data_IF_807224799367
#
_entry.id   IF_807224799367
#
_cell.length_a   1.000
_cell.length_b   1.000
_cell.length_c   1.000
_cell.angle_alpha   90.00
_cell.angle_beta   90.00
_cell.angle_gamma   90.00
#
_symmetry.space_group_name_H-M   'P 1'
#
loop_
_entity.id
_entity.type
_entity.pdbx_description
1 polymer ?
#
# COMPACT_ATOMS: atom_id res chain seq x y z
N UNK A 1 -8.44 -5.01 16.63
CA UNK A 1 -9.84 -3.96 17.24
C UNK A 1 -9.30 -2.43 16.89
N UNK A 2 -8.17 -2.32 18.04
CA UNK A 2 -7.19 -1.20 18.49
C UNK A 2 -6.60 -0.33 17.00
N UNK A 3 -5.87 -1.08 16.60
CA UNK A 3 -5.47 -1.15 14.68
C UNK A 3 -6.72 -0.16 14.22
N UNK A 4 -7.78 -0.74 13.86
CA UNK A 4 -9.21 0.04 13.11
C UNK A 4 -9.41 0.90 13.83
N UNK A 5 -9.36 0.98 15.09
CA UNK A 5 -9.40 2.59 15.55
C UNK A 5 -8.84 3.59 15.39
N UNK A 6 -7.34 3.26 15.35
CA UNK A 6 -6.21 4.13 14.97
C UNK A 6 -5.99 4.38 13.85
N UNK A 7 -6.48 3.93 13.28
CA UNK A 7 -6.30 3.96 11.50
C UNK A 7 -7.43 5.00 10.64
N UNK A 8 -8.75 4.56 11.58
CA UNK A 8 -9.81 5.34 10.69
C UNK A 8 -9.92 6.56 10.84
N UNK A 9 -9.27 7.85 11.81
CA UNK A 9 -9.31 9.04 12.00
C UNK A 9 -8.88 9.34 10.02
N UNK A 10 -7.23 8.66 9.88
CA UNK A 10 -6.86 8.63 8.37
C UNK A 10 -7.32 8.59 7.71
N UNK A 11 -7.67 7.27 7.50
CA UNK A 11 -8.86 6.79 6.20
C UNK A 11 -9.84 7.58 6.03
N UNK A 12 -10.93 8.06 7.18
CA UNK A 12 -12.36 8.60 6.78
C UNK A 12 -11.45 10.13 6.14
N UNK A 13 -10.08 10.86 6.67
CA UNK A 13 -9.86 11.91 6.18
C UNK A 13 -9.13 11.95 4.65
N UNK A 14 -8.49 11.17 4.57
CA UNK A 14 -7.92 10.50 3.35
C UNK A 14 -9.12 10.30 2.04
N UNK A 15 -10.40 9.42 2.46
CA UNK A 15 -11.29 9.04 1.55
C UNK A 15 -12.35 10.43 1.22
N UNK A 16 -12.45 11.76 2.27
CA UNK A 16 -13.40 12.68 2.09
C UNK A 16 -12.44 13.81 1.32
N UNK A 17 -11.26 13.84 1.26
CA UNK A 17 -10.15 14.42 0.63
C UNK A 17 -10.25 13.89 -1.07
N UNK A 18 -10.56 12.64 -1.62
CA UNK A 18 -10.55 11.87 -2.47
C UNK A 18 -11.89 12.10 -3.07
N UNK A 19 -12.70 11.82 -2.44
CA UNK A 19 -14.16 12.44 -2.63
C UNK A 19 -14.45 13.54 -3.49
N UNK A 20 -13.70 14.80 -2.48
CA UNK A 20 -14.06 16.26 -2.70
C UNK A 20 -12.79 16.03 -3.80
N UNK A 21 -11.79 16.05 -4.38
CA UNK A 21 -10.79 15.57 -5.45
C UNK A 21 -11.75 15.60 -6.38
N UNK A 22 -12.40 14.13 -6.76
CA UNK A 22 -13.17 13.74 -7.65
C UNK A 22 -14.44 14.37 -8.05
N UNK A 23 -14.99 15.08 -7.15
CA UNK A 23 -16.04 15.60 -7.48
C UNK A 23 -16.19 16.77 -8.24
N UNK A 24 -14.63 17.44 -7.46
CA UNK A 24 -14.34 18.85 -8.21
C UNK A 24 -13.30 18.58 -9.69
N UNK A 25 -12.57 17.28 -9.58
CA UNK A 25 -11.73 17.18 -10.88
C UNK A 25 -12.58 16.30 -12.09
N UNK A 26 -13.20 15.25 -11.68
CA UNK A 26 -13.64 14.90 -12.77
C UNK A 26 -15.22 15.18 -12.86
N UNK A 27 -15.58 15.03 -14.28
CA UNK A 27 -16.87 15.57 -15.18
C UNK A 27 -17.98 14.60 -14.57
N UNK A 28 -19.19 14.60 -13.78
CA UNK A 28 -20.27 13.54 -13.71
C UNK A 28 -20.42 13.13 -15.32
N UNK A 29 -19.50 12.46 -15.71
CA UNK A 29 -19.88 11.20 -17.22
C UNK A 29 -20.87 10.27 -16.61
N UNK A 30 -22.07 9.90 -17.32
CA UNK A 30 -22.69 8.38 -17.32
C UNK A 30 -21.28 7.47 -17.66
N UNK A 31 -21.31 6.67 -16.86
CA UNK A 31 -20.21 4.96 -17.17
C UNK A 31 -21.27 4.40 -17.98
N UNK A 32 -20.71 4.49 -19.80
CA UNK A 32 -21.34 4.14 -20.79
C UNK A 32 -20.34 2.51 -20.40
N UNK A 33 -21.21 1.68 -19.93
CA UNK A 33 -20.89 0.10 -19.92
C UNK A 33 -20.93 -0.51 -21.24
N UNK A 34 -19.64 -0.30 -21.59
CA UNK A 34 -19.54 -1.37 -23.08
C UNK A 34 -19.90 -2.70 -22.56
N UNK A 35 -20.76 -3.36 -23.08
CA UNK A 35 -21.21 -4.92 -22.87
C UNK A 35 -19.92 -5.56 -23.47
N UNK A 36 -18.91 -5.64 -22.59
CA UNK A 36 -17.53 -6.40 -22.67
C UNK A 36 -18.02 -7.49 -21.93
N UNK A 37 -18.04 -8.73 -23.04
CA UNK A 37 -17.84 -10.15 -22.38
C UNK A 37 -16.89 -10.02 -21.59
N UNK A 38 -17.79 -10.15 -20.39
CA UNK A 38 -16.73 -10.73 -18.99
C UNK A 38 -16.93 -12.24 -19.17
N UNK A 39 -15.39 -12.99 -19.25
CA UNK A 39 -15.71 -14.15 -18.79
C UNK A 39 -16.65 -14.58 -17.75
N UNK A 40 -16.70 -15.92 -17.66
CA UNK A 40 -18.07 -15.80 -16.73
C UNK A 40 -17.06 -16.28 -15.36
N UNK A 41 -17.47 -15.44 -14.55
CA UNK A 41 -16.91 -15.91 -13.27
C UNK A 41 -16.91 -17.44 -12.30
N UNK A 42 -15.92 -17.87 -12.53
CA UNK A 42 -15.57 -19.48 -11.98
C UNK A 42 -16.19 -19.81 -10.40
N UNK A 43 -17.54 -19.64 -9.91
CA UNK A 43 -17.91 -19.94 -8.53
C UNK A 43 -17.15 -20.81 -7.61
N UNK A 44 -17.28 -21.73 -8.65
CA UNK A 44 -16.36 -23.33 -7.75
C UNK A 44 -15.03 -22.65 -6.71
N UNK A 45 -14.00 -21.98 -8.52
CA UNK A 45 -12.47 -21.74 -7.89
C UNK A 45 -13.01 -21.03 -6.73
N UNK A 46 -14.08 -19.52 -6.81
CA UNK A 46 -13.64 -18.12 -6.02
C UNK A 46 -14.06 -18.99 -4.42
N UNK A 47 -14.74 -19.90 -4.37
CA UNK A 47 -15.43 -20.62 -3.00
C UNK A 47 -13.72 -21.27 -2.60
N UNK A 48 -13.69 -22.12 -3.26
CA UNK A 48 -12.25 -22.87 -3.12
C UNK A 48 -11.62 -21.80 -2.49
N UNK A 49 -10.50 -21.23 -3.08
CA UNK A 49 -9.98 -20.50 -3.43
C UNK A 49 -9.96 -19.48 -2.03
N UNK A 50 -10.89 -18.81 -1.66
CA UNK A 50 -11.48 -18.04 -0.36
C UNK A 50 -11.31 -19.21 0.50
N UNK A 51 -11.94 -20.07 0.89
CA UNK A 51 -11.88 -21.37 1.80
C UNK A 51 -10.53 -21.57 2.17
N UNK A 52 -9.71 -22.06 0.87
CA UNK A 52 -7.88 -22.38 1.21
C UNK A 52 -7.21 -21.40 2.09
N UNK A 53 -7.91 -19.79 1.55
CA UNK A 53 -7.42 -18.64 2.18
C UNK A 53 -7.88 -18.65 3.18
N UNK A 54 -8.86 -18.91 3.91
CA UNK A 54 -9.17 -18.81 5.60
C UNK A 54 -8.33 -20.11 6.07
N UNK A 55 -8.28 -21.11 5.68
CA UNK A 55 -7.68 -22.76 5.88
C UNK A 55 -5.81 -21.73 6.56
N UNK A 56 -5.27 -21.33 5.07
CA UNK A 56 -3.92 -20.79 5.02
C UNK A 56 -3.76 -19.53 6.47
N UNK A 57 -4.35 -18.76 6.29
CA UNK A 57 -4.73 -17.90 7.39
C UNK A 57 -4.43 -18.33 9.03
N UNK A 58 -5.50 -19.88 9.39
CA UNK A 58 -5.59 -20.38 10.27
C UNK A 58 -3.88 -21.27 10.42
N UNK A 59 -3.38 -21.75 9.66
CA UNK A 59 -1.96 -22.52 9.36
C UNK A 59 -1.46 -21.38 9.61
N UNK A 60 -0.77 -20.02 8.98
CA UNK A 60 0.32 -19.24 10.08
C UNK A 60 -0.05 -18.88 11.58
N UNK A 61 -1.34 -19.16 11.83
CA UNK A 61 -1.57 -18.98 13.46
C UNK A 61 -1.04 -20.06 13.93
N UNK A 62 -1.42 -21.10 13.68
CA UNK A 62 -0.63 -22.64 14.06
C UNK A 62 0.75 -22.68 13.64
N UNK A 63 1.44 -22.03 12.44
CA UNK A 63 2.79 -22.13 12.40
C UNK A 63 3.23 -23.60 11.65
N UNK A 64 2.08 -23.68 10.89
CA UNK A 64 2.08 -24.53 9.86
C UNK A 64 2.44 -24.10 8.30
N UNK A 65 2.33 -22.56 7.86
CA UNK A 65 2.10 -22.47 6.55
C UNK A 65 2.90 -22.38 5.84
N UNK A 66 4.34 -23.51 6.25
CA UNK A 66 5.35 -23.79 4.96
C UNK A 66 4.47 -25.21 4.31
N UNK A 67 4.07 -25.97 4.98
CA UNK A 67 3.20 -27.21 4.67
C UNK A 67 1.93 -27.33 3.93
N UNK A 68 1.18 -26.32 4.63
CA UNK A 68 -0.49 -25.43 3.62
C UNK A 68 0.08 -25.09 2.66
N UNK A 69 1.16 -24.06 2.18
CA UNK A 69 1.67 -23.61 1.23
C UNK A 69 1.85 -24.91 -0.01
N UNK A 70 2.60 -25.83 0.75
CA UNK A 70 2.56 -27.07 -0.16
C UNK A 70 1.42 -27.76 -0.51
N UNK A 71 0.31 -27.61 0.12
CA UNK A 71 -0.87 -28.04 0.04
C UNK A 71 -2.12 -27.37 -0.95
N UNK A 72 -1.94 -26.19 -0.94
CA UNK A 72 -2.36 -25.36 -1.80
C UNK A 72 -2.06 -25.52 -2.75
N UNK A 73 -0.28 -25.51 -3.16
CA UNK A 73 0.33 -25.93 -4.41
C UNK A 73 -0.10 -26.76 -5.29
N UNK A 74 -0.04 -28.21 -4.77
CA UNK A 74 -0.77 -29.29 -4.96
C UNK A 74 -2.20 -29.70 -5.66
N UNK A 75 -2.71 -29.15 -4.76
CA UNK A 75 -4.40 -28.82 -4.78
C UNK A 75 -4.54 -27.75 -6.75
N UNK A 76 -3.92 -26.75 -6.58
CA UNK A 76 -4.19 -26.07 -7.26
C UNK A 76 -3.63 -26.65 -8.94
N UNK A 77 -2.06 -27.26 -8.82
CA UNK A 77 -1.74 -28.10 -9.40
C UNK A 77 -2.26 -29.28 -9.95
N UNK A 78 -3.18 -30.03 -9.59
CA UNK A 78 -3.79 -30.80 -10.48
C UNK A 78 -5.44 -30.80 -10.37
N UNK A 79 -6.17 -29.25 -9.83
CA UNK A 79 -7.51 -28.80 -10.34
C UNK A 79 -7.80 -27.77 -10.54
N UNK A 80 -6.94 -26.95 -11.00
CA UNK A 80 -6.58 -25.55 -11.78
C UNK A 80 -5.10 -25.17 -12.10
N UNK A 81 -4.74 -25.59 -12.69
CA UNK A 81 -3.14 -24.85 -13.33
C UNK A 81 -3.01 -24.43 -14.04
N UNK A 82 -4.28 -23.67 -14.21
CA UNK A 82 -4.49 -22.05 -15.05
C UNK A 82 -4.03 -20.91 -13.84
N UNK A 83 -4.33 -21.45 -12.93
CA UNK A 83 -4.10 -20.68 -11.22
C UNK A 83 -3.29 -19.86 -11.03
N UNK A 84 -1.93 -21.01 -11.42
CA UNK A 84 -0.66 -20.82 -10.67
C UNK A 84 0.56 -20.09 -12.19
N UNK A 85 -0.19 -20.92 -13.53
CA UNK A 85 0.05 -20.11 -14.91
C UNK A 85 0.04 -18.78 -14.91
N UNK A 86 -1.30 -18.19 -14.30
CA UNK A 86 -1.51 -16.61 -14.52
C UNK A 86 -1.31 -15.92 -13.11
N UNK A 87 -0.88 -16.88 -12.22
CA UNK A 87 -0.19 -15.38 -11.25
C UNK A 87 0.76 -14.56 -11.81
N UNK A 88 0.75 -13.50 -11.40
CA UNK A 88 2.12 -12.51 -11.67
C UNK A 88 3.40 -12.61 -10.76
N UNK A 89 3.80 -13.83 -11.11
CA UNK A 89 5.22 -14.30 -10.36
C UNK A 89 6.34 -13.04 -10.18
N UNK A 90 6.00 -12.44 -11.08
CA UNK A 90 7.38 -11.46 -11.29
C UNK A 90 6.55 -10.53 -10.07
N UNK A 91 5.52 -10.19 -9.92
CA UNK A 91 5.07 -9.40 -8.47
C UNK A 91 5.56 -9.74 -7.54
N UNK A 92 5.44 -11.22 -7.42
CA UNK A 92 5.91 -11.73 -6.46
C UNK A 92 7.77 -12.00 -5.69
N UNK A 93 8.27 -11.91 -7.15
CA UNK A 93 9.49 -11.88 -7.20
C UNK A 93 9.92 -10.56 -6.33
N UNK A 94 9.44 -9.03 -7.12
CA UNK A 94 9.65 -7.79 -7.13
C UNK A 94 9.61 -7.52 -4.99
N UNK A 95 8.60 -8.19 -4.45
CA UNK A 95 8.00 -8.40 -2.80
C UNK A 95 9.47 -8.86 -2.45
N UNK A 96 9.94 -10.30 -3.05
CA UNK A 96 10.99 -10.81 -2.34
C UNK A 96 11.81 -9.63 -2.00
N UNK A 97 12.40 -9.21 -3.00
CA UNK A 97 13.03 -8.30 -3.56
C UNK A 97 13.13 -7.04 -2.90
N UNK A 98 12.50 -6.61 -2.58
CA UNK A 98 11.67 -5.02 -1.80
C UNK A 98 12.51 -5.26 -0.45
N UNK A 99 11.73 -6.53 0.40
CA UNK A 99 12.06 -7.00 1.37
C UNK A 99 13.50 -7.42 2.10
N UNK A 100 14.58 -7.62 0.95
CA UNK A 100 15.48 -8.28 1.04
C UNK A 100 16.37 -7.18 1.04
N UNK A 101 16.14 -6.18 0.25
CA UNK A 101 16.76 -4.83 0.09
C UNK A 101 16.12 -3.94 1.31
N UNK A 102 15.16 -3.85 2.20
CA UNK A 102 15.08 -3.17 3.05
C UNK A 102 16.60 -2.87 3.60
N UNK A 103 16.98 -4.40 4.36
CA UNK A 103 17.71 -4.14 5.17
C UNK A 103 19.37 -3.42 4.74
N UNK A 104 19.48 -3.71 3.48
CA UNK A 104 20.34 -3.18 2.83
C UNK A 104 20.57 -1.51 2.69
N UNK A 105 19.09 -0.77 2.05
CA UNK A 105 18.77 0.59 2.31
C UNK A 105 18.65 1.03 4.21
N UNK A 106 18.36 0.51 4.97
CA UNK A 106 18.60 0.72 6.25
C UNK A 106 19.98 0.61 6.79
N UNK A 107 20.99 0.22 6.01
CA UNK A 107 22.66 -0.11 6.34
C UNK A 107 23.37 1.19 5.40
N UNK A 108 22.39 2.36 4.31
CA UNK A 108 23.56 2.87 3.92
C UNK A 108 23.62 4.38 4.80
N UNK A 109 25.25 4.37 4.55
CA UNK A 109 25.42 5.47 5.51
C UNK A 109 24.79 6.84 4.89
N UNK A 110 24.50 7.28 3.82
CA UNK A 110 23.55 8.10 3.38
C UNK A 110 22.58 8.80 4.34
N UNK A 111 21.49 7.67 4.46
CA UNK A 111 20.55 7.56 5.01
C UNK A 111 20.16 7.29 6.66
N UNK A 112 21.58 6.93 6.70
CA UNK A 112 21.46 6.80 8.18
C UNK A 112 22.28 8.60 8.99
N UNK A 113 22.84 8.77 7.61
CA UNK A 113 23.17 10.36 8.11
C UNK A 113 22.39 11.25 8.07
N UNK A 114 21.39 11.13 7.11
CA UNK A 114 20.04 12.52 7.16
C UNK A 114 19.16 12.14 8.59
N UNK A 115 18.96 10.48 8.62
CA UNK A 115 18.08 10.71 9.73
C UNK A 115 18.64 10.55 11.33
N UNK A 116 19.87 10.71 11.30
CA UNK A 116 20.09 10.81 13.01
C UNK A 116 20.05 12.27 13.42
N UNK A 117 19.71 13.49 12.62
CA UNK A 117 20.11 14.98 12.67
C UNK A 117 18.63 14.95 13.01
N UNK A 118 17.57 13.48 12.98
CA UNK A 118 15.74 14.39 13.02
C UNK A 118 15.70 13.87 14.41
N UNK A 119 14.63 14.82 15.32
CA UNK A 119 14.10 14.15 16.45
C UNK A 119 12.72 13.28 16.15
N UNK A 120 13.00 12.26 16.18
CA UNK A 120 11.89 11.40 16.22
C UNK A 120 11.05 11.23 17.57
N UNK A 121 11.32 11.95 18.36
CA UNK A 121 10.01 11.83 19.15
C UNK A 121 9.20 13.05 18.99
N UNK A 122 9.39 14.02 18.19
CA UNK A 122 8.98 15.11 17.99
C UNK A 122 7.41 14.12 16.58
N UNK A 123 6.16 14.06 16.91
CA UNK A 123 4.96 13.61 16.32
C UNK A 123 5.29 14.17 14.70
N UNK A 124 5.76 15.61 14.66
CA UNK A 124 5.12 16.20 13.09
C UNK A 124 6.62 16.03 12.47
N UNK A 125 7.83 15.32 13.09
CA UNK A 125 9.00 15.32 12.69
C UNK A 125 9.07 14.09 11.45
N UNK A 126 8.52 12.77 12.61
CA UNK A 126 8.16 11.46 12.43
C UNK A 126 7.06 11.31 11.03
N UNK A 127 6.23 12.39 11.38
CA UNK A 127 5.00 12.06 10.04
C UNK A 127 5.70 13.03 8.80
N UNK A 128 6.34 13.59 9.31
CA UNK A 128 6.78 13.90 7.47
C UNK A 128 7.74 13.41 7.44
N UNK A 129 9.43 12.80 7.40
CA UNK A 129 9.94 11.83 7.67
C UNK A 129 8.85 10.47 6.72
N UNK A 130 8.09 10.51 7.78
CA UNK A 130 7.38 8.98 7.28
C UNK A 130 6.71 9.32 5.51
N UNK A 131 5.89 10.55 5.12
CA UNK A 131 5.55 10.80 4.34
C UNK A 131 6.58 11.42 3.35
N UNK A 132 7.47 12.07 3.37
CA UNK A 132 8.58 12.13 2.23
C UNK A 132 9.24 10.93 2.25
N UNK A 133 9.94 10.17 3.00
CA UNK A 133 10.77 8.58 3.09
C UNK A 133 9.77 7.89 2.16
N UNK A 134 8.44 7.57 2.60
CA UNK A 134 7.81 6.98 1.52
C UNK A 134 7.19 7.45 -0.02
N UNK A 135 7.71 8.64 -0.33
CA UNK A 135 7.32 9.30 -1.94
C UNK A 135 8.77 8.24 -2.73
N UNK A 136 9.99 8.11 -1.51
CA UNK A 136 11.26 7.93 -2.41
C UNK A 136 11.54 6.06 -2.23
N UNK A 137 11.30 5.73 -1.48
CA UNK A 137 11.37 4.13 -1.03
C UNK A 137 10.52 3.29 -1.14
N UNK A 138 9.08 3.81 -1.17
CA UNK A 138 7.65 3.30 -0.81
C UNK A 138 7.52 2.95 0.27
N UNK A 139 6.19 2.80 0.97
CA UNK A 139 5.12 2.69 1.75
C UNK A 139 5.75 1.60 3.04
N UNK A 140 5.92 0.30 2.42
CA UNK A 140 6.41 -0.70 3.13
C UNK A 140 7.71 -0.43 4.27
N UNK A 141 8.70 -0.16 2.92
CA UNK A 141 10.12 -0.28 3.54
C UNK A 141 10.51 1.10 4.55
N UNK A 142 9.57 2.17 3.90
CA UNK A 142 9.95 3.40 4.75
C UNK A 142 9.59 3.01 6.30
N UNK A 143 8.73 2.28 6.32
CA UNK A 143 7.70 1.61 7.75
C UNK A 143 9.05 1.16 8.33
N UNK A 144 9.52 0.37 7.59
CA UNK A 144 10.27 -0.74 8.26
C UNK A 144 11.53 -0.23 8.87
N UNK A 145 11.70 0.97 7.90
CA UNK A 145 13.09 1.52 8.73
C UNK A 145 12.93 2.79 9.50
N UNK A 146 11.73 3.56 9.32
CA UNK A 146 11.60 4.28 10.77
C UNK A 146 10.86 3.36 12.17
N UNK A 147 10.70 2.40 11.97
CA UNK A 147 10.43 1.56 13.24
C UNK A 147 11.36 1.09 13.77
N UNK A 148 12.41 1.63 13.37
CA UNK A 148 13.96 1.29 13.67
C UNK A 148 14.54 2.42 14.65
N UNK A 149 13.85 3.89 14.38
CA UNK A 149 14.01 4.48 15.27
C UNK A 149 12.90 5.65 16.12
N UNK A 150 11.68 4.68 15.80
CA UNK A 150 10.25 5.29 16.89
C UNK A 150 9.83 4.42 17.21
N UNK A 151 8.87 3.66 18.28
CA UNK A 151 7.88 2.72 18.49
C UNK A 151 6.80 3.37 17.97
N UNK A 152 6.30 4.54 17.59
CA UNK A 152 5.11 5.23 17.47
C UNK A 152 4.61 4.73 16.01
N UNK A 153 3.73 3.51 15.95
CA UNK A 153 3.43 3.07 14.56
C UNK A 153 2.23 3.52 13.99
N UNK A 154 1.59 4.39 15.11
CA UNK A 154 0.75 5.58 14.84
C UNK A 154 1.14 6.41 13.40
N UNK A 155 1.79 6.94 14.08
CA UNK A 155 2.55 8.04 13.16
C UNK A 155 3.49 8.00 12.35
N UNK A 156 3.99 6.77 12.65
CA UNK A 156 4.76 6.39 10.96
C UNK A 156 3.54 5.96 10.06
N UNK A 157 2.67 5.09 9.97
CA UNK A 157 1.57 4.84 9.64
C UNK A 157 0.78 5.59 8.41
N UNK A 158 0.67 7.04 9.68
CA UNK A 158 -0.27 7.68 9.43
C UNK A 158 1.18 8.63 7.85
N UNK A 159 1.97 8.89 8.60
CA UNK A 159 3.31 9.42 7.21
C UNK A 159 3.31 8.53 6.20
N UNK A 160 3.36 7.49 6.06
CA UNK A 160 3.91 6.62 5.18
C UNK A 160 2.54 6.22 4.23
N UNK A 161 1.67 6.15 4.41
CA UNK A 161 0.13 5.90 4.16
C UNK A 161 0.22 7.22 3.29
N UNK A 162 -0.01 8.88 3.50
CA UNK A 162 -0.05 9.66 3.49
C UNK A 162 1.22 9.54 1.77
N UNK A 163 2.22 9.55 2.01
CA UNK A 163 3.48 9.46 1.60
C UNK A 163 3.05 8.43 0.13
N UNK A 164 2.16 7.48 0.43
CA UNK A 164 2.36 6.39 -0.89
C UNK A 164 1.01 7.00 -1.45
N UNK A 165 0.44 7.71 -1.74
CA UNK A 165 -0.43 8.16 -2.57
C UNK A 165 0.35 9.46 -3.73
N UNK A 166 1.36 9.50 -3.63
CA UNK A 166 2.30 10.80 -4.33
C UNK A 166 2.61 10.01 -5.52
N UNK A 167 4.45 9.81 -5.43
CA UNK A 167 4.66 9.44 -6.59
C UNK A 167 4.17 7.94 -7.04
N UNK A 168 4.73 7.45 -8.36
CA UNK A 168 4.46 6.14 -8.68
C UNK A 168 4.92 5.31 -7.99
N UNK A 169 6.08 5.40 -7.84
CA UNK A 169 7.25 4.46 -6.89
C UNK A 169 7.01 4.71 -5.38
N UNK A 170 5.95 5.23 -4.99
CA UNK A 170 5.40 5.30 -3.57
C UNK A 170 4.91 4.24 -2.50
N UNK A 171 4.26 3.46 -3.97
CA UNK A 171 3.30 2.76 -3.21
C UNK A 171 3.42 1.41 -4.91
N UNK A 172 3.28 0.57 -4.25
CA UNK A 172 2.60 -0.86 -5.01
C UNK A 172 1.48 -0.61 -6.08
N UNK A 173 0.59 0.09 -4.96
CA UNK A 173 -1.02 -0.05 -5.12
C UNK A 173 -0.57 1.00 -6.88
N UNK A 174 0.16 1.90 -6.65
CA UNK A 174 0.07 3.09 -7.91
C UNK A 174 0.83 2.07 -9.27
N UNK A 175 2.17 1.20 -8.62
CA UNK A 175 2.40 0.57 -9.46
C UNK A 175 1.48 -0.45 -10.75
N UNK A 176 1.05 -1.30 -9.93
CA UNK A 176 -0.13 -2.06 -10.36
C UNK A 176 -1.40 -1.35 -10.96
N UNK A 177 -1.98 -0.25 -10.63
CA UNK A 177 -3.01 0.32 -10.88
C UNK A 177 -2.32 0.90 -12.32
N UNK A 178 -1.45 1.56 -12.70
CA UNK A 178 -0.76 2.46 -13.97
C UNK A 178 -0.59 0.98 -14.66
N UNK A 179 0.07 -0.27 -14.60
CA UNK A 179 -0.04 -1.82 -15.34
C UNK A 179 -1.49 -1.71 -15.85
N UNK A 180 -2.46 -1.56 -15.56
CA UNK A 180 -3.78 -1.37 -16.12
C UNK A 180 -4.32 -0.70 -17.52
N UNK A 181 -3.81 0.73 -17.08
CA UNK A 181 -3.49 1.77 -18.32
C UNK A 181 -2.67 1.96 -19.48
N UNK A 182 -3.45 1.20 -20.54
CA UNK A 182 -2.96 1.68 -22.13
C UNK A 182 -2.95 2.76 -22.65
N UNK A 183 -2.25 3.84 -21.92
CA UNK A 183 -1.94 5.07 -22.84
C UNK A 183 -0.31 5.86 -22.38
N UNK A 184 0.44 6.51 -23.35
CA UNK A 184 1.47 7.17 -22.55
C UNK A 184 1.04 8.19 -21.48
N UNK A 185 -0.03 9.18 -21.56
CA UNK A 185 0.08 9.58 -20.67
C UNK A 185 -0.13 9.39 -19.19
N UNK A 186 -0.59 8.60 -19.32
CA UNK A 186 -0.80 8.15 -18.04
C UNK A 186 -0.01 8.50 -16.38
N UNK A 187 1.32 8.65 -16.84
CA UNK A 187 2.56 8.58 -16.03
C UNK A 187 2.13 10.23 -15.47
N UNK A 188 2.05 11.10 -16.37
CA UNK A 188 1.87 12.83 -16.40
C UNK A 188 0.69 12.98 -15.63
N UNK A 189 -0.30 12.68 -15.72
CA UNK A 189 -1.59 12.81 -15.40
C UNK A 189 -1.94 11.71 -14.25
N UNK A 190 -1.26 11.15 -13.91
CA UNK A 190 -1.11 10.23 -12.69
C UNK A 190 -0.48 11.37 -11.19
N UNK A 191 0.56 11.56 -11.98
CA UNK A 191 1.82 12.31 -10.61
C UNK A 191 1.01 13.88 -10.90
N UNK A 192 0.02 14.45 -11.32
CA UNK A 192 0.17 15.81 -11.65
C UNK A 192 -1.52 15.55 -10.15
N UNK A 193 -2.22 14.27 -10.11
CA UNK A 193 -3.21 14.34 -9.17
C UNK A 193 -2.12 13.91 -7.85
N UNK A 194 -1.84 12.93 -8.00
CA UNK A 194 -1.78 12.38 -6.84
C UNK A 194 -0.64 13.11 -5.89
N UNK A 195 0.60 14.21 -6.42
CA UNK A 195 0.98 14.50 -6.02
C UNK A 195 -0.09 16.29 -5.45
N UNK A 196 -0.91 16.78 -6.31
CA UNK A 196 -1.42 17.44 -5.68
C UNK A 196 -2.27 16.73 -4.20
N UNK A 197 -3.18 15.52 -4.74
CA UNK A 197 -3.70 14.86 -3.03
C UNK A 197 -2.72 14.83 -2.09
N UNK A 198 -1.79 14.24 -2.38
CA UNK A 198 -0.67 13.99 -1.70
C UNK A 198 -0.78 15.28 -0.65
N UNK A 199 0.10 16.75 -1.30
CA UNK A 199 0.48 18.01 -0.84
C UNK A 199 -1.15 18.07 -0.06
N UNK A 200 -1.98 18.01 -0.46
CA UNK A 200 -3.16 19.01 0.08
C UNK A 200 -3.78 17.76 1.57
N UNK A 201 -3.17 16.22 1.68
CA UNK A 201 -3.61 15.81 2.39
C UNK A 201 -2.31 15.67 3.85
N UNK A 202 -0.99 15.95 3.38
CA UNK A 202 -0.04 16.47 4.16
C UNK A 202 -0.96 17.11 4.94
N UNK A 203 -0.65 18.56 4.13
CA UNK A 203 -0.61 19.97 4.70
C UNK A 203 -2.31 19.91 5.61
N UNK A 204 -3.06 19.01 5.49
CA UNK A 204 -4.19 19.03 6.46
C UNK A 204 -3.92 18.62 7.57
N UNK A 205 -3.32 17.01 7.31
CA UNK A 205 -2.80 16.08 8.90
C UNK A 205 -1.67 16.95 9.68
N UNK A 206 -0.42 17.71 9.23
CA UNK A 206 -0.03 18.46 9.59
C UNK A 206 -0.61 19.70 10.53
N UNK A 207 -1.81 20.24 10.18
CA UNK A 207 -2.80 21.34 10.22
C UNK A 207 -3.24 21.24 11.54
N UNK A 208 -3.89 19.72 11.67
CA UNK A 208 -4.68 19.18 12.08
C UNK A 208 -4.21 18.12 13.14
N UNK A 209 -2.86 18.50 13.37
CA UNK A 209 -1.77 16.73 14.22
C UNK A 209 -2.39 17.20 15.65
N UNK A 210 -2.34 18.37 16.45
CA UNK A 210 -2.87 18.77 18.15
C UNK A 210 -4.34 17.38 17.98
N UNK A 211 -5.06 17.88 17.25
CA UNK A 211 -6.60 17.25 17.05
C UNK A 211 -6.06 15.53 17.09
N UNK A 212 -5.69 15.36 16.17
CA UNK A 212 -5.92 13.70 15.40
C UNK A 212 -4.87 12.94 16.39
N UNK A 213 -3.80 13.66 17.18
CA UNK A 213 -3.18 12.61 17.93
C UNK A 213 -3.32 12.65 19.72
N UNK A 214 -3.84 13.36 19.95
CA UNK A 214 -4.41 13.19 21.56
C UNK A 214 -5.81 12.33 21.96
N UNK A 215 -6.12 11.53 20.80
CA UNK A 215 -6.64 10.32 20.97
C UNK A 215 -6.33 8.99 20.64
#
# INVERSE_FOLDING_TARGET
LNFLKEMSPLVLILSVWLLVFVLFVFPAKKIKLNQAQHPPVNRKLFFLSAFLLILFIFSVELKFEQYFLIIIFILFLFFNKKVILKTDWGLIFLFIFIFIDVNFLCQLKGIKQLLVHLDFNNTQTLLLSGSLLSQIISNVPATILLSNYSPNFKIISYGVNIGGNGLLISSFANLIALRFINSKSKYLIFHFYSLSYFICTLLFVLCFHTVLFHF
#
